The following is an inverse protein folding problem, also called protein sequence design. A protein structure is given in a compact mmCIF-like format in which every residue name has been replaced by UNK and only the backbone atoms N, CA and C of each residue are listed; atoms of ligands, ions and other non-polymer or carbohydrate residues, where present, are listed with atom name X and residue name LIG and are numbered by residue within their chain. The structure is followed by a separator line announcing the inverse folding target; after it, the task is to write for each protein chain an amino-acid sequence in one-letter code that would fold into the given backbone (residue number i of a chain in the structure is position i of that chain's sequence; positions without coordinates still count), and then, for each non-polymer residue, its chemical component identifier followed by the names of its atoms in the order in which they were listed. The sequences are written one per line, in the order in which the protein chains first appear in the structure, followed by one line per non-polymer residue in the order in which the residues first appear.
data_IF_475018836983
#
_entry.id   IF_475018836983
#
_cell.length_a   1.000
_cell.length_b   1.000
_cell.length_c   1.000
_cell.angle_alpha   90.00
_cell.angle_beta   90.00
_cell.angle_gamma   90.00
#
_symmetry.space_group_name_H-M   'P 1'
#
loop_
_entity.id
_entity.type
_entity.pdbx_description
1 polymer ?
#
# COMPACT_ATOMS: atom_id res chain seq x y z
N UNK A 1 -46.20 29.32 -41.77
CA UNK A 1 -46.17 29.84 -40.49
C UNK A 1 -45.01 30.56 -40.65
N UNK A 2 -45.04 31.70 -39.70
CA UNK A 2 -43.72 32.22 -39.77
C UNK A 2 -42.50 32.12 -38.90
N UNK A 3 -41.09 32.33 -39.82
CA UNK A 3 -40.14 32.50 -38.74
C UNK A 3 -39.63 33.60 -38.64
N UNK A 4 -39.12 33.44 -37.13
CA UNK A 4 -38.90 34.98 -36.50
C UNK A 4 -37.53 34.46 -35.60
N UNK A 5 -36.31 34.66 -36.09
CA UNK A 5 -34.91 34.49 -35.19
C UNK A 5 -34.77 35.75 -34.40
N UNK A 6 -34.44 35.09 -32.98
CA UNK A 6 -33.93 36.46 -31.66
C UNK A 6 -33.42 35.25 -30.86
N UNK A 7 -32.15 35.43 -30.10
CA UNK A 7 -31.33 36.26 -29.99
C UNK A 7 -30.28 36.12 -29.16
N UNK A 8 -28.74 35.58 -29.21
CA UNK A 8 -27.74 36.11 -28.37
C UNK A 8 -27.82 35.28 -26.93
N UNK A 9 -27.03 34.40 -26.70
CA UNK A 9 -26.01 34.11 -25.71
C UNK A 9 -24.70 33.26 -25.41
N UNK A 10 -24.18 33.48 -26.79
CA UNK A 10 -23.16 32.86 -26.45
C UNK A 10 -21.98 33.48 -25.60
N UNK A 11 -22.08 33.03 -24.17
CA UNK A 11 -21.32 33.33 -22.97
C UNK A 11 -20.11 32.13 -23.51
N UNK A 12 -18.91 33.68 -23.92
CA UNK A 12 -17.51 33.05 -24.07
C UNK A 12 -17.40 34.05 -22.87
N UNK A 13 -16.64 33.12 -21.87
CA UNK A 13 -16.33 34.28 -20.52
C UNK A 13 -15.09 34.43 -20.76
N UNK A 14 -14.02 35.18 -21.57
CA UNK A 14 -12.50 35.82 -21.57
C UNK A 14 -12.72 35.87 -20.32
N UNK A 15 -12.12 35.21 -19.28
CA UNK A 15 -11.93 35.96 -17.27
C UNK A 15 -9.75 35.78 -17.46
N UNK A 16 -9.59 37.28 -17.85
CA UNK A 16 -8.79 37.19 -17.52
C UNK A 16 -8.72 37.73 -15.92
N UNK A 17 -7.35 37.13 -15.54
CA UNK A 17 -6.77 37.43 -13.95
C UNK A 17 -7.84 37.82 -12.58
N UNK A 18 -8.18 36.70 -12.66
CA UNK A 18 -8.14 35.90 -11.29
C UNK A 18 -7.78 34.58 -11.40
N UNK A 19 -7.04 34.61 -10.28
CA UNK A 19 -6.13 33.46 -10.09
C UNK A 19 -6.72 32.63 -8.85
N UNK A 20 -7.60 32.12 -8.92
CA UNK A 20 -8.53 31.43 -8.40
C UNK A 20 -7.46 30.63 -7.76
N UNK A 21 -7.12 30.40 -6.57
CA UNK A 21 -5.69 29.83 -5.98
C UNK A 21 -7.09 28.72 -5.60
N UNK A 22 -7.63 27.61 -6.15
CA UNK A 22 -7.98 26.31 -5.42
C UNK A 22 -7.13 26.38 -4.04
N UNK A 23 -7.17 26.14 -2.82
CA UNK A 23 -6.43 26.02 -1.75
C UNK A 23 -6.51 24.43 -2.12
N UNK A 24 -5.39 24.19 -2.24
CA UNK A 24 -4.76 22.64 -2.17
C UNK A 24 -5.49 21.87 -0.74
N UNK A 25 -6.27 21.48 -1.02
CA UNK A 25 -7.19 20.48 0.07
C UNK A 25 -6.07 20.39 1.11
N UNK A 26 -5.77 20.19 2.31
CA UNK A 26 -5.18 20.08 3.34
C UNK A 26 -5.50 18.15 3.09
N UNK A 27 -4.06 17.24 2.45
CA UNK A 27 -3.99 16.11 2.34
C UNK A 27 -4.61 15.36 3.74
N UNK A 28 -5.25 14.82 3.91
CA UNK A 28 -5.24 13.91 4.66
C UNK A 28 -4.36 12.97 5.19
N UNK A 29 -4.18 12.33 6.35
CA UNK A 29 -3.72 10.87 6.63
C UNK A 29 -3.62 9.95 5.37
N UNK A 30 -4.62 9.38 4.88
CA UNK A 30 -4.75 8.28 3.95
C UNK A 30 -4.05 8.47 2.85
N UNK A 31 -4.33 10.25 2.22
CA UNK A 31 -3.90 10.95 1.04
C UNK A 31 -2.14 10.77 0.98
N UNK A 32 -1.34 11.57 2.21
CA UNK A 32 -0.15 11.19 2.51
C UNK A 32 0.24 9.64 2.51
N UNK A 33 -0.26 8.85 2.87
CA UNK A 33 -0.13 7.73 3.08
C UNK A 33 -0.38 6.37 1.55
N UNK A 34 -1.30 6.80 1.15
CA UNK A 34 -1.16 6.54 -0.70
C UNK A 34 -0.19 7.35 -1.44
N UNK A 35 0.14 8.53 -1.46
CA UNK A 35 1.37 9.44 -2.18
C UNK A 35 2.48 8.35 -1.94
N UNK A 36 3.55 8.23 -0.53
CA UNK A 36 4.08 7.29 0.56
C UNK A 36 4.27 6.10 -0.69
N UNK A 37 3.13 5.16 -0.59
CA UNK A 37 2.71 4.02 -1.21
C UNK A 37 3.56 4.26 -2.62
N UNK A 38 2.46 5.20 -3.42
CA UNK A 38 2.65 5.41 -4.97
C UNK A 38 3.99 5.64 -5.35
N UNK A 39 4.73 6.67 -4.18
CA UNK A 39 6.37 6.75 -4.35
C UNK A 39 7.21 5.64 -4.16
N UNK A 40 7.12 4.83 -3.30
CA UNK A 40 8.26 3.34 -3.15
C UNK A 40 7.82 2.03 -4.29
N UNK A 41 6.60 2.36 -4.60
CA UNK A 41 6.14 1.65 -6.21
C UNK A 41 6.38 1.82 -7.06
N UNK A 42 6.42 2.90 -7.25
CA UNK A 42 6.81 4.35 -8.43
C UNK A 42 5.97 3.73 -9.46
N UNK A 43 4.45 3.57 -8.75
CA UNK A 43 3.37 4.07 -9.08
C UNK A 43 2.54 5.50 -9.26
N UNK A 44 1.84 5.83 -10.13
CA UNK A 44 1.07 7.32 -10.62
C UNK A 44 0.42 7.34 -9.44
N UNK A 45 0.05 8.64 -9.26
CA UNK A 45 -1.01 9.40 -7.97
C UNK A 45 -1.87 8.59 -9.13
N UNK A 46 -2.18 8.75 -9.99
CA UNK A 46 -3.85 8.16 -10.79
C UNK A 46 -3.71 6.69 -10.46
N UNK A 47 -2.96 6.20 -10.72
CA UNK A 47 -3.30 4.80 -10.38
C UNK A 47 -3.57 4.11 -8.96
N UNK A 48 -2.80 4.52 -8.09
CA UNK A 48 -3.03 4.26 -6.68
C UNK A 48 -4.95 4.94 -6.37
N UNK A 49 -5.01 6.16 -7.14
CA UNK A 49 -6.10 6.43 -6.24
C UNK A 49 -7.44 5.68 -7.29
N UNK A 50 -7.02 4.81 -8.51
CA UNK A 50 -7.82 3.99 -8.95
C UNK A 50 -8.27 2.48 -8.25
N UNK A 51 -6.81 2.26 -7.55
CA UNK A 51 -6.61 0.81 -7.04
C UNK A 51 -7.03 0.61 -5.49
N UNK A 52 -7.08 1.80 -4.74
CA UNK A 52 -7.95 2.14 -3.52
C UNK A 52 -9.06 2.59 -3.80
N UNK A 53 -10.08 3.35 -5.11
CA UNK A 53 -11.21 3.29 -5.44
C UNK A 53 -12.03 1.50 -5.57
N UNK A 54 -10.97 0.32 -5.91
CA UNK A 54 -11.91 -0.90 -5.40
C UNK A 54 -12.24 -1.27 -4.36
N UNK A 55 -12.15 -0.12 -3.24
CA UNK A 55 -12.83 -0.52 -1.90
C UNK A 55 -12.20 -1.15 -0.87
N UNK A 56 -11.00 -1.94 -1.25
CA UNK A 56 -9.79 -2.26 0.02
C UNK A 56 -9.53 -0.89 1.27
N UNK A 57 -8.81 -1.67 1.91
CA UNK A 57 -8.29 -1.07 2.91
C UNK A 57 -7.01 -0.45 2.56
N UNK A 58 -7.01 0.93 2.65
CA UNK A 58 -5.09 1.33 2.05
C UNK A 58 -3.89 0.54 2.68
N UNK A 59 -4.26 0.05 3.97
CA UNK A 59 -3.29 -1.10 4.19
C UNK A 59 -2.98 -2.50 3.54
N UNK A 60 -4.09 -3.05 2.59
CA UNK A 60 -4.06 -3.87 1.12
C UNK A 60 -2.69 -3.36 0.31
N UNK A 61 -3.07 -2.22 -0.04
CA UNK A 61 -2.42 -1.39 -1.61
C UNK A 61 -1.22 -2.25 -1.76
N UNK A 62 -0.44 -1.77 -0.42
CA UNK A 62 0.97 -2.31 -0.73
C UNK A 62 1.37 -3.69 -0.83
N UNK A 63 0.42 -4.25 -0.21
CA UNK A 63 1.01 -6.33 -0.55
C UNK A 63 0.45 -6.12 -2.10
N UNK A 64 -0.39 -5.56 -2.46
CA UNK A 64 -1.20 -5.96 -3.98
C UNK A 64 0.11 -5.21 -4.79
N UNK A 65 0.67 -4.42 -4.54
CA UNK A 65 2.11 -3.59 -5.66
C UNK A 65 3.13 -4.46 -5.60
N UNK A 66 3.38 -4.90 -3.81
CA UNK A 66 4.93 -6.02 -3.67
C UNK A 66 4.39 -7.16 -4.42
N UNK A 67 3.44 -7.94 -4.17
CA UNK A 67 3.02 -9.15 -5.48
C UNK A 67 3.05 -8.58 -6.67
N UNK A 68 2.97 -7.56 -7.33
CA UNK A 68 2.56 -7.43 -8.95
C UNK A 68 4.09 -7.27 -9.15
N UNK A 69 4.96 -6.43 -8.22
CA UNK A 69 6.41 -6.36 -8.81
C UNK A 69 7.20 -7.13 -8.30
N UNK A 70 6.92 -8.69 -7.68
CA UNK A 70 7.43 -9.41 -7.47
C UNK A 70 7.06 -10.64 -8.65
N UNK A 71 5.73 -10.51 -8.92
CA UNK A 71 5.51 -11.86 -9.61
C UNK A 71 5.31 -11.58 -11.12
N UNK A 72 5.56 -10.01 -11.61
CA UNK A 72 5.56 -9.84 -12.74
C UNK A 72 4.04 -9.49 -13.41
N UNK A 73 2.78 -9.20 -12.38
CA UNK A 73 1.81 -9.30 -13.22
C UNK A 73 1.33 -7.77 -13.09
N UNK A 74 0.30 -7.67 -13.54
CA UNK A 74 -0.84 -6.59 -13.26
C UNK A 74 -1.12 -6.11 -11.75
N UNK A 75 -1.24 -4.76 -10.81
CA UNK A 75 -1.88 -4.73 -9.77
C UNK A 75 -3.54 -5.06 -9.73
N UNK A 76 -4.27 -4.73 -11.05
CA UNK A 76 -5.63 -5.33 -11.11
C UNK A 76 -6.01 -6.70 -10.82
N UNK A 77 -4.84 -7.63 -11.46
CA UNK A 77 -5.21 -9.11 -11.37
C UNK A 77 -5.20 -9.53 -9.70
N UNK A 78 -4.14 -8.72 -9.12
CA UNK A 78 -4.09 -9.18 -8.05
C UNK A 78 -5.16 -8.90 -7.49
N UNK A 79 -5.67 -7.63 -7.07
CA UNK A 79 -6.68 -7.03 -6.79
C UNK A 79 -8.11 -8.08 -6.86
N UNK A 80 -8.33 -8.40 -8.52
CA UNK A 80 -9.87 -9.26 -8.82
C UNK A 80 -9.37 -10.53 -8.12
N UNK A 81 -8.23 -11.36 -7.87
CA UNK A 81 -8.41 -12.51 -6.84
C UNK A 81 -8.07 -12.24 -5.62
N UNK A 82 -7.72 -11.04 -5.14
CA UNK A 82 -8.08 -10.97 -3.26
C UNK A 82 -9.52 -10.79 -3.62
N UNK A 83 -10.30 -9.65 -4.06
CA UNK A 83 -11.63 -9.81 -4.06
C UNK A 83 -12.94 -11.06 -4.31
N UNK A 84 -11.91 -12.04 -4.88
CA UNK A 84 -12.52 -13.56 -5.07
C UNK A 84 -12.43 -14.33 -4.03
N UNK A 85 -11.97 -13.70 -3.16
CA UNK A 85 -11.18 -14.11 -1.67
C UNK A 85 -10.63 -15.13 -1.20
N UNK A 86 -9.70 -14.78 -1.86
CA UNK A 86 -8.11 -15.52 -2.03
C UNK A 86 -7.39 -14.83 -1.03
N UNK A 87 -6.86 -15.84 -0.11
CA UNK A 87 -5.70 -15.36 0.72
C UNK A 87 -4.49 -14.88 0.32
N UNK A 88 -3.72 -14.04 0.97
CA UNK A 88 -2.29 -13.03 -0.09
C UNK A 88 -1.42 -14.51 -0.42
N UNK A 89 -1.29 -15.57 0.66
CA UNK A 89 -0.68 -16.44 -0.03
C UNK A 89 -1.03 -17.54 -0.93
N UNK A 90 -2.27 -17.94 -1.09
CA UNK A 90 -2.74 -18.27 -2.18
C UNK A 90 -2.58 -17.24 -3.80
N UNK A 91 -2.38 -16.52 -3.35
CA UNK A 91 -2.28 -15.42 -4.73
C UNK A 91 -1.37 -15.49 -5.21
N UNK A 92 0.16 -15.17 -3.98
CA UNK A 92 1.26 -15.50 -3.68
C UNK A 92 1.61 -16.50 -4.58
N UNK A 93 1.54 -17.92 -4.48
CA UNK A 93 1.47 -18.84 -5.14
C UNK A 93 1.31 -19.20 -6.21
N UNK A 94 0.42 -18.43 -6.90
CA UNK A 94 0.21 -18.73 -8.20
C UNK A 94 1.30 -18.56 -9.07
N UNK A 95 2.06 -17.34 -8.70
CA UNK A 95 3.04 -17.12 -9.32
C UNK A 95 4.48 -17.12 -8.33
N UNK A 96 4.70 -18.34 -8.05
CA UNK A 96 5.93 -19.53 -6.99
C UNK A 96 6.59 -18.05 -5.97
N UNK A 97 5.63 -17.19 -6.08
CA UNK A 97 5.96 -16.72 -4.89
C UNK A 97 5.66 -17.70 -3.02
N UNK A 98 6.10 -17.11 -2.34
CA UNK A 98 6.34 -17.88 -1.49
C UNK A 98 7.05 -16.97 0.20
N UNK A 99 6.43 -17.54 1.80
CA UNK A 99 6.52 -16.67 2.42
C UNK A 99 8.57 -16.43 2.58
N UNK A 100 9.17 -16.30 1.96
CA UNK A 100 10.55 -16.42 1.72
C UNK A 100 10.48 -14.67 1.16
N UNK A 101 9.42 -14.59 0.11
CA UNK A 101 9.79 -13.10 -0.54
C UNK A 101 9.01 -12.20 0.59
N UNK A 102 8.43 -12.53 1.34
CA UNK A 102 7.99 -11.38 2.46
C UNK A 102 8.47 -11.06 3.21
N UNK A 103 9.86 -12.30 3.75
CA UNK A 103 10.86 -12.13 4.95
C UNK A 103 11.90 -10.62 4.89
N UNK A 104 11.56 -10.20 6.26
CA UNK A 104 12.68 -9.01 6.59
C UNK A 104 13.44 -9.31 7.49
N UNK A 105 15.01 -8.90 7.22
CA UNK A 105 15.84 -9.75 8.50
C UNK A 105 15.88 -8.58 9.92
N UNK A 106 15.63 -9.10 11.08
CA UNK A 106 15.61 -8.96 12.24
C UNK A 106 16.96 -8.77 12.87
N UNK A 107 17.30 -8.14 13.64
CA UNK A 107 18.26 -8.16 15.06
C UNK A 107 17.71 -8.90 15.76
N UNK A 108 18.53 -9.83 16.43
CA UNK A 108 18.29 -10.61 17.38
C UNK A 108 17.56 -10.57 18.73
N UNK A 109 17.67 -8.83 19.03
CA UNK A 109 16.99 -8.32 20.16
C UNK A 109 15.72 -7.96 19.98
N UNK A 110 15.84 -8.02 18.31
CA UNK A 110 14.16 -6.93 18.17
C UNK A 110 12.34 -7.93 18.38
N UNK A 111 11.68 -7.36 19.03
CA UNK A 111 10.31 -7.72 19.51
C UNK A 111 9.81 -7.90 17.99
N UNK A 112 9.31 -9.36 17.50
CA UNK A 112 8.74 -9.36 16.28
C UNK A 112 7.38 -8.78 16.48
N UNK A 113 6.89 -8.88 17.85
CA UNK A 113 5.71 -8.63 18.55
C UNK A 113 4.55 -9.43 17.53
N UNK A 114 3.73 -8.67 16.58
CA UNK A 114 2.63 -9.62 15.70
C UNK A 114 3.05 -10.59 14.85
N UNK A 115 4.07 -10.72 14.88
CA UNK A 115 4.92 -11.13 13.55
C UNK A 115 5.80 -12.78 14.47
N UNK A 116 5.74 -12.75 15.51
CA UNK A 116 6.24 -13.65 16.24
C UNK A 116 6.14 -15.31 15.64
N UNK A 117 4.70 -15.62 15.38
CA UNK A 117 4.74 -16.78 14.95
C UNK A 117 5.46 -17.11 13.54
N UNK A 118 5.15 -16.20 12.66
CA UNK A 118 6.25 -16.39 11.08
C UNK A 118 7.96 -15.91 11.56
N UNK A 119 8.24 -15.53 12.51
CA UNK A 119 9.34 -14.96 12.65
C UNK A 119 10.08 -16.27 12.95
N UNK A 120 9.36 -17.42 14.14
CA UNK A 120 9.21 -18.36 14.95
C UNK A 120 9.54 -19.81 13.50
N UNK A 121 8.76 -19.41 12.49
CA UNK A 121 8.62 -20.09 11.58
C UNK A 121 9.37 -20.14 10.85
N UNK A 122 10.47 -18.93 10.17
CA UNK A 122 11.60 -18.89 9.57
C UNK A 122 13.02 -19.29 10.43
N UNK A 123 12.72 -19.02 11.31
CA UNK A 123 14.02 -19.51 12.15
C UNK A 123 14.29 -21.06 12.74
N UNK A 124 12.77 -21.51 12.71
CA UNK A 124 12.56 -23.37 12.88
C UNK A 124 13.02 -23.94 11.60
N UNK A 125 13.25 -22.97 10.13
CA UNK A 125 13.29 -23.60 9.03
C UNK A 125 14.55 -23.14 8.28
N UNK A 126 15.18 -24.28 7.85
CA UNK A 126 16.74 -23.60 6.96
C UNK A 126 15.78 -23.05 5.83
N UNK A 127 16.56 -21.74 5.15
CA UNK A 127 15.57 -21.71 3.93
C UNK A 127 15.07 -22.08 2.51
N UNK A 128 15.68 -23.05 2.33
CA UNK A 128 14.91 -24.29 1.67
C UNK A 128 13.52 -24.93 1.99
N UNK A 129 13.13 -24.51 3.01
CA UNK A 129 11.88 -24.94 3.74
C UNK A 129 10.95 -23.98 4.11
N UNK A 130 11.57 -22.95 3.68
CA UNK A 130 10.39 -21.38 3.95
C UNK A 130 9.26 -21.69 2.89
N UNK A 131 9.44 -21.97 1.54
CA UNK A 131 8.29 -22.19 0.68
C UNK A 131 7.53 -23.31 0.89
N UNK A 132 7.52 -24.04 2.25
CA UNK A 132 6.46 -24.79 3.16
C UNK A 132 5.66 -23.92 3.87
N UNK A 133 6.13 -22.69 4.47
CA UNK A 133 5.49 -21.85 4.92
C UNK A 133 4.16 -21.34 5.17
N UNK A 134 3.39 -21.25 5.65
CA UNK A 134 1.86 -20.48 5.62
C UNK A 134 2.24 -19.51 6.59
N UNK A 135 1.90 -18.60 5.64
CA UNK A 135 1.79 -17.09 6.24
C UNK A 135 0.23 -16.97 6.39
N UNK A 136 -0.21 -16.32 7.39
CA UNK A 136 -1.50 -15.98 7.66
C UNK A 136 -1.71 -14.63 6.98
N UNK A 137 -2.68 -14.11 6.79
CA UNK A 137 -2.85 -12.62 5.65
C UNK A 137 -2.35 -11.34 6.53
N UNK A 138 -2.72 -11.32 8.09
CA UNK A 138 -2.35 -10.25 8.55
C UNK A 138 -0.77 -10.23 8.90
N UNK A 139 -0.01 -11.12 8.66
CA UNK A 139 1.47 -11.28 8.94
C UNK A 139 1.38 -11.18 7.55
N UNK A 140 1.29 -11.19 6.51
CA UNK A 140 1.66 -10.66 5.26
C UNK A 140 1.83 -9.09 5.01
N UNK A 141 0.46 -8.56 5.35
CA UNK A 141 0.26 -7.28 5.26
C UNK A 141 1.36 -6.63 6.45
N UNK A 142 1.74 -6.98 7.53
CA UNK A 142 2.35 -6.57 8.53
C UNK A 142 3.83 -6.93 7.97
N UNK A 143 4.31 -7.93 7.02
CA UNK A 143 5.48 -8.20 6.66
C UNK A 143 5.97 -6.98 5.63
N UNK A 144 4.60 -6.84 4.86
CA UNK A 144 4.96 -5.96 3.41
C UNK A 144 5.13 -4.53 3.98
N UNK A 145 4.49 -4.01 5.11
CA UNK A 145 4.53 -3.07 5.76
C UNK A 145 6.06 -3.16 6.76
N UNK A 146 6.19 -3.67 7.10
CA UNK A 146 8.14 -3.74 8.00
C UNK A 146 8.87 -3.43 6.65
N UNK A 147 8.55 -3.63 5.69
CA UNK A 147 9.73 -4.11 4.32
C UNK A 147 9.80 -2.48 3.74
N UNK A 148 8.05 -1.96 3.46
CA UNK A 148 7.81 -0.59 3.21
C UNK A 148 8.29 0.78 3.82
N UNK A 149 8.07 0.25 5.29
CA UNK A 149 8.59 1.61 5.93
C UNK A 149 10.10 1.71 6.16
N UNK A 150 10.53 0.45 6.20
CA UNK A 150 12.01 0.31 6.09
C UNK A 150 12.87 0.89 5.44
N UNK A 151 12.26 0.61 4.10
CA UNK A 151 12.87 1.01 2.68
C UNK A 151 12.18 2.49 2.47
N UNK A 152 11.50 2.84 2.74
CA UNK A 152 10.76 4.54 2.20
C UNK A 152 11.23 5.10 3.43
N UNK A 153 10.98 4.79 4.54
CA UNK A 153 11.94 5.91 5.76
C UNK A 153 12.87 5.45 6.00
N UNK A 154 13.70 4.81 5.71
CA UNK A 154 15.02 4.39 5.81
C UNK A 154 15.18 4.30 7.57
N UNK A 155 14.22 3.82 8.44
CA UNK A 155 13.85 3.52 9.43
C UNK A 155 14.18 2.04 9.95
N UNK A 156 15.17 1.88 10.92
CA UNK A 156 15.47 0.52 11.19
C UNK A 156 13.96 -0.11 11.62
N UNK A 157 14.08 -1.71 11.41
CA UNK A 157 13.28 -2.37 11.44
C UNK A 157 12.11 -2.66 13.11
N UNK A 158 12.84 -2.29 13.84
CA UNK A 158 12.39 -2.20 15.19
C UNK A 158 11.53 -1.34 15.92
N UNK A 159 12.01 0.13 15.08
CA UNK A 159 10.99 1.12 15.38
C UNK A 159 9.72 0.62 14.22
N UNK A 160 9.44 0.54 13.29
CA UNK A 160 8.82 -0.27 12.46
C UNK A 160 7.76 -1.11 13.40
N UNK A 161 8.12 -2.35 13.98
CA UNK A 161 7.74 -3.15 14.60
C UNK A 161 7.14 -2.26 15.85
N UNK A 162 7.82 -1.28 16.50
CA UNK A 162 6.66 -0.68 17.67
C UNK A 162 5.67 0.03 17.44
N UNK A 163 5.81 0.83 15.42
CA UNK A 163 4.79 1.49 15.01
C UNK A 163 3.32 0.36 14.57
N UNK A 164 4.04 -0.73 14.01
CA UNK A 164 2.53 -1.55 13.58
C UNK A 164 2.21 -2.02 14.83
N UNK A 165 2.77 -2.46 16.35
CA UNK A 165 1.80 -2.87 17.33
C UNK A 165 1.16 -1.92 17.75
N UNK A 166 1.55 -0.56 17.94
CA UNK A 166 0.54 0.19 18.47
C UNK A 166 -0.19 0.80 17.67
N UNK A 167 -0.52 1.09 16.33
CA UNK A 167 -0.99 1.77 15.40
C UNK A 167 -1.71 0.40 14.75
N UNK A 168 -1.19 -0.66 14.01
CA UNK A 168 -1.74 -1.48 12.93
C UNK A 168 -0.77 -1.28 11.75
N UNK A 169 -1.03 -1.78 10.56
CA UNK A 169 -0.60 -1.47 9.25
C UNK A 169 -1.13 -0.38 8.47
N UNK A 170 -0.64 0.77 8.09
CA UNK A 170 -1.53 1.74 7.07
C UNK A 170 -1.34 3.04 7.44
N UNK A 171 -2.41 3.85 7.15
CA UNK A 171 -1.99 5.28 7.18
C UNK A 171 -1.36 6.11 9.04
N UNK A 172 -1.85 5.12 10.17
CA UNK A 172 -1.81 5.58 11.17
C UNK A 172 -0.07 4.84 11.63
N UNK A 173 0.43 4.01 11.72
CA UNK A 173 1.95 3.44 11.31
C UNK A 173 2.75 4.83 10.66
N UNK A 174 2.28 5.12 9.67
CA UNK A 174 3.47 6.18 9.07
C UNK A 174 3.39 7.44 9.61
N UNK A 175 2.18 8.20 10.15
CA UNK A 175 2.37 8.73 10.95
C UNK A 175 3.19 9.27 12.36
N UNK A 176 3.05 7.82 12.91
CA UNK A 176 3.58 7.59 14.36
C UNK A 176 5.19 7.53 13.88
N UNK A 177 5.33 6.88 13.23
CA UNK A 177 6.91 6.83 12.29
C UNK A 177 7.64 8.19 11.98
N UNK A 178 6.42 9.41 11.18
CA UNK A 178 7.21 10.67 11.07
C UNK A 178 6.78 11.32 12.16
N UNK A 179 6.07 10.77 13.60
CA UNK A 179 6.34 12.04 14.35
C UNK A 179 7.71 11.70 15.57
N UNK A 180 8.68 10.69 14.77
CA UNK A 180 9.73 11.16 15.66
C UNK A 180 9.39 9.97 17.15
N UNK A 181 10.50 9.59 18.15
CA UNK A 181 10.33 9.40 19.29
C UNK A 181 9.85 10.16 20.11
#
# INVERSE_FOLDING_TARGET
MPFAPSRFALVLALLWGVGFTVPAAAQGPEDIYLQAVAEHYRVSADEIRVLYGWGRPASELPVVLHLAARGGISPDAVMALRNAGRSWMQIAARWQLHAGDFHVALDPSDDPGALARAYEGFQGSPRTGWPALELRDDEVVALVHLRFFTEYLGVPPRRVLAALSSAGPGPAALQALRRGP
#
